data_IF_446249875021
#
_entry.id   IF_446249875021
#
_cell.length_a   1.000
_cell.length_b   1.000
_cell.length_c   1.000
_cell.angle_alpha   90.00
_cell.angle_beta   90.00
_cell.angle_gamma   90.00
#
_symmetry.space_group_name_H-M   'P 1'
#
loop_
_entity.id
_entity.type
_entity.pdbx_description
1 polymer ?
#
# COMPACT_ATOMS: atom_id res chain seq x y z
N UNK A 1 -21.44 -24.65 -33.62
CA UNK A 1 -19.98 -24.08 -33.87
C UNK A 1 -19.70 -23.37 -32.52
N UNK A 2 -18.51 -24.20 -31.76
CA UNK A 2 -17.89 -23.90 -30.74
C UNK A 2 -16.43 -24.04 -31.30
N UNK A 3 -16.06 -22.62 -31.25
CA UNK A 3 -14.64 -22.17 -31.13
C UNK A 3 -13.98 -21.65 -30.37
N UNK A 4 -13.22 -22.78 -30.08
CA UNK A 4 -12.63 -22.98 -28.80
C UNK A 4 -11.40 -21.70 -29.53
N UNK A 5 -10.99 -20.39 -28.57
CA UNK A 5 -10.11 -20.07 -28.80
C UNK A 5 -8.50 -20.25 -27.47
N UNK A 6 -8.02 -20.77 -28.05
CA UNK A 6 -6.36 -21.24 -27.02
C UNK A 6 -5.13 -20.53 -27.79
N UNK A 7 -5.38 -19.12 -27.58
CA UNK A 7 -3.62 -18.88 -28.15
C UNK A 7 -3.15 -17.99 -26.88
N UNK A 8 -2.50 -19.11 -25.77
CA UNK A 8 -1.46 -18.62 -25.12
C UNK A 8 -0.70 -18.30 -25.80
N UNK A 9 -0.63 -17.15 -25.81
CA UNK A 9 1.00 -16.44 -26.30
C UNK A 9 2.00 -15.98 -24.77
N UNK A 10 2.61 -16.76 -24.55
CA UNK A 10 3.77 -16.71 -23.56
C UNK A 10 4.69 -15.56 -23.69
N UNK A 11 4.10 -14.26 -23.02
CA UNK A 11 4.94 -13.19 -22.88
C UNK A 11 5.99 -13.40 -22.09
N UNK A 12 7.09 -13.68 -22.25
CA UNK A 12 8.94 -13.77 -21.71
C UNK A 12 8.73 -12.20 -21.17
N UNK A 13 8.11 -12.16 -19.94
CA UNK A 13 8.21 -10.40 -19.25
C UNK A 13 7.53 -10.66 -17.66
N UNK A 14 8.52 -10.08 -16.78
CA UNK A 14 8.26 -10.48 -15.54
C UNK A 14 7.67 -11.45 -14.57
N UNK A 15 8.65 -12.53 -13.85
CA UNK A 15 8.49 -13.73 -13.15
C UNK A 15 7.21 -13.09 -11.81
N UNK A 16 6.01 -12.38 -12.68
CA UNK A 16 4.84 -12.33 -11.19
C UNK A 16 4.62 -13.51 -11.02
N UNK A 17 4.43 -14.06 -9.62
CA UNK A 17 4.22 -15.06 -9.18
C UNK A 17 3.05 -15.25 -8.32
N UNK A 18 1.67 -15.74 -9.44
CA UNK A 18 0.37 -15.34 -8.79
C UNK A 18 0.00 -16.21 -7.57
N UNK A 19 -0.52 -15.86 -6.59
CA UNK A 19 -0.77 -16.16 -5.13
C UNK A 19 -2.14 -16.44 -5.32
N UNK A 20 -2.41 -17.48 -4.25
CA UNK A 20 -4.05 -17.75 -4.05
C UNK A 20 -3.75 -17.30 -1.87
N UNK A 21 -4.85 -16.24 -1.68
CA UNK A 21 -4.41 -16.55 -0.12
C UNK A 21 -6.29 -16.67 -0.13
N UNK A 22 -6.08 -17.60 1.73
CA UNK A 22 -7.52 -18.40 1.64
C UNK A 22 -7.35 -17.74 3.42
N UNK A 23 -8.72 -17.13 3.46
CA UNK A 23 -8.43 -16.63 4.81
C UNK A 23 -9.40 -17.54 5.86
N UNK A 24 -8.93 -18.12 7.01
CA UNK A 24 -10.24 -18.88 7.94
C UNK A 24 -11.54 -18.13 8.18
N UNK A 25 -12.80 -18.55 8.96
CA UNK A 25 -13.71 -17.72 9.82
C UNK A 25 -13.23 -17.23 10.75
N UNK A 26 -11.94 -17.70 11.63
CA UNK A 26 -11.09 -17.08 12.40
C UNK A 26 -9.79 -16.30 12.40
N UNK A 27 -10.16 -15.80 11.12
CA UNK A 27 -9.18 -14.63 11.17
C UNK A 27 -9.35 -13.56 11.38
N UNK A 28 -8.61 -12.88 12.03
CA UNK A 28 -7.05 -12.67 12.18
C UNK A 28 -6.62 -13.64 13.44
N UNK A 29 -7.62 -14.44 14.20
CA UNK A 29 -6.72 -15.26 15.30
C UNK A 29 -6.08 -16.83 14.34
N UNK A 30 -6.50 -17.05 13.33
CA UNK A 30 -5.67 -18.23 12.79
C UNK A 30 -5.29 -17.57 11.97
N UNK A 31 -4.08 -17.99 11.41
CA UNK A 31 -2.95 -17.76 10.01
C UNK A 31 -3.59 -17.85 8.91
N UNK A 32 -3.19 -17.16 8.20
CA UNK A 32 -3.92 -17.08 6.22
C UNK A 32 -3.26 -18.24 5.64
N UNK A 33 -3.89 -18.98 4.95
CA UNK A 33 -2.67 -19.83 4.22
C UNK A 33 -2.58 -19.45 2.72
N UNK A 34 -1.54 -19.84 2.28
CA UNK A 34 -1.42 -18.82 0.98
C UNK A 34 -0.58 -20.42 0.30
N UNK A 35 -1.12 -20.10 -0.70
CA UNK A 35 -0.49 -21.60 -2.04
C UNK A 35 0.13 -20.91 -3.37
N UNK A 36 0.83 -20.60 -4.17
CA UNK A 36 1.33 -20.79 -5.75
C UNK A 36 0.54 -20.67 -6.74
N UNK A 37 -0.18 -20.43 -7.49
CA UNK A 37 -0.77 -20.90 -8.60
C UNK A 37 0.04 -21.76 -9.66
N UNK A 38 1.43 -21.73 -9.76
CA UNK A 38 1.95 -22.09 -10.61
C UNK A 38 2.97 -23.68 -9.58
N UNK A 39 3.36 -24.35 -10.38
CA UNK A 39 4.15 -25.55 -9.60
C UNK A 39 5.72 -24.75 -9.84
N UNK A 40 6.04 -24.32 -8.73
CA UNK A 40 7.53 -24.00 -8.55
C UNK A 40 8.24 -24.83 -7.43
N UNK A 41 9.50 -24.28 -7.71
CA UNK A 41 10.34 -25.54 -6.67
C UNK A 41 11.28 -24.25 -5.67
N UNK A 42 11.05 -24.11 -4.48
CA UNK A 42 11.49 -23.21 -3.78
C UNK A 42 11.42 -23.72 -1.98
N UNK A 43 12.55 -23.51 -1.65
CA UNK A 43 13.00 -23.93 -0.22
C UNK A 43 11.69 -23.62 1.18
N UNK A 44 10.53 -23.01 0.62
CA UNK A 44 9.76 -22.02 0.98
C UNK A 44 8.40 -22.55 0.99
N UNK A 45 8.27 -23.32 0.19
CA UNK A 45 7.20 -23.67 -0.82
C UNK A 45 7.03 -25.52 -0.46
N UNK A 46 5.66 -25.71 -0.28
CA UNK A 46 5.44 -27.78 -0.13
C UNK A 46 5.35 -27.85 -1.14
N UNK A 47 6.26 -28.99 -1.76
CA UNK A 47 5.99 -29.65 -3.10
C UNK A 47 4.84 -30.26 -3.62
N UNK A 48 3.85 -30.61 -2.49
CA UNK A 48 2.76 -31.00 -2.51
C UNK A 48 1.54 -30.30 -2.49
N UNK A 49 1.23 -29.25 -1.83
CA UNK A 49 0.12 -28.38 -1.42
C UNK A 49 0.46 -27.40 -2.19
N UNK A 50 1.62 -26.98 -2.59
CA UNK A 50 2.10 -25.62 -3.64
C UNK A 50 1.91 -24.77 -2.02
N UNK A 51 2.06 -25.06 -1.01
CA UNK A 51 1.81 -23.74 0.29
C UNK A 51 2.81 -23.43 0.26
N UNK A 52 2.99 -22.02 1.10
CA UNK A 52 3.97 -21.22 1.47
C UNK A 52 3.92 -21.51 2.63
N UNK A 53 5.48 -21.75 2.96
CA UNK A 53 5.43 -22.51 4.64
C UNK A 53 6.29 -21.18 5.14
N UNK A 54 5.90 -20.02 5.39
CA UNK A 54 6.59 -18.73 5.55
C UNK A 54 6.18 -18.56 7.36
N UNK A 55 6.45 -19.28 8.03
CA UNK A 55 6.54 -19.66 9.87
C UNK A 55 8.01 -19.48 10.06
N UNK A 56 8.85 -19.71 8.98
CA UNK A 56 9.82 -19.70 9.52
C UNK A 56 10.69 -18.47 9.49
N UNK A 57 10.20 -17.37 8.59
CA UNK A 57 10.54 -16.02 8.21
C UNK A 57 9.46 -15.26 8.53
N UNK A 58 7.81 -15.85 8.92
CA UNK A 58 7.19 -14.49 8.95
C UNK A 58 6.63 -15.34 10.51
N UNK A 59 6.31 -14.65 11.73
CA UNK A 59 5.67 -15.13 13.13
C UNK A 59 4.15 -14.05 13.15
N UNK A 60 2.71 -15.48 12.16
CA UNK A 60 1.82 -14.50 12.40
C UNK A 60 1.22 -14.74 13.72
N UNK A 61 1.11 -13.06 14.67
CA UNK A 61 -0.02 -12.88 15.21
C UNK A 61 -1.10 -11.93 15.19
N UNK A 62 -2.12 -11.36 16.32
CA UNK A 62 -3.22 -10.80 16.06
C UNK A 62 -3.17 -9.22 15.55
N UNK A 63 -2.02 -8.82 15.71
CA UNK A 63 -1.87 -7.51 14.96
C UNK A 63 -0.66 -7.81 13.21
N UNK A 64 -0.51 -8.90 12.90
CA UNK A 64 0.00 -8.90 11.83
C UNK A 64 -0.94 -8.10 10.71
N UNK A 65 -0.41 -7.76 9.85
CA UNK A 65 -1.29 -7.16 8.46
C UNK A 65 -0.85 -8.75 7.42
N UNK A 66 -1.81 -8.50 6.44
CA UNK A 66 -1.40 -9.96 5.49
C UNK A 66 -1.04 -8.82 4.49
N UNK A 67 -0.92 -7.27 4.59
CA UNK A 67 -0.03 -7.00 3.55
C UNK A 67 1.56 -7.09 3.96
N UNK A 68 1.79 -7.42 5.35
CA UNK A 68 3.58 -7.82 5.78
C UNK A 68 3.85 -8.66 5.58
N UNK A 69 2.91 -9.48 5.47
CA UNK A 69 3.16 -10.67 5.27
C UNK A 69 3.54 -11.20 3.72
N UNK A 70 2.60 -10.77 2.67
CA UNK A 70 2.68 -10.74 1.78
C UNK A 70 4.47 -10.30 0.90
N UNK A 71 4.47 -8.80 1.11
CA UNK A 71 5.99 -8.08 1.23
C UNK A 71 7.10 -9.32 1.62
N UNK A 72 6.76 -9.87 3.37
CA UNK A 72 7.93 -10.64 3.42
C UNK A 72 8.28 -11.79 2.33
N UNK A 73 7.06 -12.56 1.91
CA UNK A 73 7.31 -13.56 1.15
C UNK A 73 8.10 -12.81 -0.32
N UNK A 74 7.50 -11.87 -1.06
CA UNK A 74 7.93 -10.78 -2.10
C UNK A 74 9.43 -10.86 -1.73
N UNK A 75 9.70 -10.61 -0.49
CA UNK A 75 11.20 -10.37 -0.03
C UNK A 75 12.21 -11.52 -0.27
N UNK A 76 11.29 -12.73 0.45
CA UNK A 76 12.24 -13.85 0.35
C UNK A 76 12.39 -14.91 -1.38
N UNK A 77 11.40 -14.25 -2.08
CA UNK A 77 11.40 -15.09 -3.62
C UNK A 77 12.24 -13.99 -4.64
N UNK A 78 12.12 -12.86 -3.90
CA UNK A 78 13.94 -11.91 -4.60
C UNK A 78 14.76 -11.88 -4.47
N UNK A 79 15.26 -12.85 -2.91
CA UNK A 79 16.43 -13.36 -2.38
C UNK A 79 16.74 -14.64 -3.28
N UNK A 80 15.93 -15.72 -3.46
CA UNK A 80 16.05 -16.95 -3.44
C UNK A 80 14.84 -17.15 -4.73
N UNK A 81 14.91 -16.82 -6.20
CA UNK A 81 14.11 -16.88 -6.90
C UNK A 81 13.46 -18.34 -7.01
N UNK A 82 12.05 -18.64 -6.56
CA UNK A 82 11.80 -20.13 -6.68
C UNK A 82 11.90 -20.23 -8.41
N UNK A 83 12.36 -21.75 -8.89
CA UNK A 83 12.75 -21.99 -9.92
C UNK A 83 11.38 -22.82 -10.63
N UNK A 84 11.40 -22.57 -11.75
CA UNK A 84 10.36 -23.82 -12.78
C UNK A 84 11.14 -25.05 -12.40
N UNK A 85 10.57 -26.13 -12.12
CA UNK A 85 11.04 -27.88 -12.04
C UNK A 85 11.60 -28.12 -13.47
N UNK A 86 12.60 -28.14 -13.26
CA UNK A 86 13.16 -28.54 -14.91
C UNK A 86 12.51 -29.98 -15.51
N UNK A 87 12.01 -30.93 -14.71
CA UNK A 87 11.36 -32.14 -15.31
C UNK A 87 10.37 -31.82 -15.83
N UNK A 88 9.29 -30.77 -15.09
CA UNK A 88 8.06 -30.12 -15.83
C UNK A 88 8.68 -29.39 -16.88
N UNK A 89 9.56 -28.52 -17.32
CA UNK A 89 10.12 -27.87 -17.94
C UNK A 89 10.35 -28.85 -19.40
N UNK A 90 10.80 -30.11 -19.23
CA UNK A 90 11.16 -30.64 -20.13
C UNK A 90 9.72 -31.36 -21.06
N UNK A 91 8.93 -31.66 -19.71
CA UNK A 91 7.81 -32.49 -20.41
C UNK A 91 6.91 -31.11 -21.17
N UNK A 92 7.21 -30.32 -20.47
CA UNK A 92 6.03 -29.16 -21.42
C UNK A 92 6.42 -28.65 -22.79
N UNK A 93 7.39 -28.77 -22.83
CA UNK A 93 8.38 -29.31 -23.88
C UNK A 93 8.15 -30.13 -24.76
N UNK A 94 8.41 -31.65 -24.20
CA UNK A 94 7.75 -32.78 -24.92
C UNK A 94 6.73 -32.65 -25.10
N UNK A 95 5.45 -32.39 -24.80
CA UNK A 95 4.10 -32.36 -25.42
C UNK A 95 3.85 -31.57 -26.77
N UNK A 96 4.60 -29.82 -26.33
CA UNK A 96 4.89 -29.45 -27.53
C UNK A 96 4.97 -29.57 -29.12
N UNK A 97 6.73 -30.67 -28.57
CA UNK A 97 7.01 -31.21 -30.17
C UNK A 97 5.78 -32.40 -30.30
N UNK A 98 5.21 -32.84 -29.40
CA UNK A 98 4.35 -34.40 -29.78
C UNK A 98 3.03 -33.50 -30.70
N UNK A 99 2.57 -32.74 -29.98
CA UNK A 99 1.76 -31.94 -31.08
C UNK A 99 2.08 -31.68 -32.14
N UNK A 100 3.57 -30.34 -32.08
CA UNK A 100 3.88 -30.38 -33.50
C UNK A 100 3.93 -31.75 -34.50
N UNK A 101 4.00 -32.90 -33.91
CA UNK A 101 4.42 -34.14 -34.58
C UNK A 101 3.57 -34.63 -35.56
N UNK A 102 2.07 -34.23 -34.83
CA UNK A 102 0.88 -35.25 -34.90
C UNK A 102 0.07 -33.74 -36.00
N UNK A 103 0.51 -32.90 -35.91
CA UNK A 103 -0.03 -31.66 -36.94
C UNK A 103 0.89 -32.16 -38.36
N UNK A 104 1.67 -32.49 -38.61
CA UNK A 104 3.13 -33.07 -39.47
C UNK A 104 2.14 -34.15 -40.28
N UNK A 105 2.01 -35.06 -38.99
CA UNK A 105 0.86 -36.48 -39.42
C UNK A 105 0.05 -36.17 -40.42
N UNK A 106 -0.84 -35.49 -40.00
CA UNK A 106 -2.62 -34.93 -39.98
C UNK A 106 -1.89 -34.20 -41.81
N UNK A 107 -1.24 -33.75 -41.91
CA UNK A 107 -1.09 -32.94 -43.35
C UNK A 107 -0.31 -34.02 -44.31
N UNK A 108 0.71 -34.76 -43.77
CA UNK A 108 0.64 -36.36 -44.71
C UNK A 108 -0.16 -36.79 -44.76
N UNK A 109 -0.77 -37.27 -44.04
CA UNK A 109 -2.27 -37.63 -44.13
C UNK A 109 -3.58 -37.70 -45.05
N UNK A 110 -3.29 -36.39 -45.68
CA UNK A 110 -4.50 -35.44 -46.13
C UNK A 110 -4.38 -35.57 -47.40
N UNK A 111 -5.22 -36.56 -48.27
CA UNK A 111 -4.95 -36.48 -49.53
C UNK A 111 -5.02 -35.04 -50.42
N UNK A 112 -4.16 -34.77 -50.98
CA UNK A 112 -4.51 -33.46 -52.20
C UNK A 112 -5.93 -33.10 -52.61
N UNK A 113 -6.19 -33.76 -52.94
CA UNK A 113 -7.79 -33.90 -53.75
C UNK A 113 -9.05 -33.54 -52.60
N UNK A 114 -8.65 -33.36 -51.08
CA UNK A 114 -9.53 -32.68 -50.43
C UNK A 114 -9.06 -31.60 -49.86
N UNK A 115 -7.99 -30.84 -50.14
CA UNK A 115 -7.56 -29.36 -49.88
C UNK A 115 -7.96 -28.94 -51.08
N UNK A 116 -7.91 -29.52 -52.75
CA UNK A 116 -7.95 -28.89 -53.81
C UNK A 116 -9.27 -29.39 -54.46
N UNK A 117 -10.59 -29.42 -54.32
CA UNK A 117 -11.85 -30.12 -54.59
C UNK A 117 -11.99 -29.87 -55.83
N UNK A 118 -11.07 -28.93 -56.57
CA UNK A 118 -11.23 -28.89 -58.02
C UNK A 118 -10.35 -29.65 -58.96
N UNK A 119 -9.12 -30.39 -58.13
CA UNK A 119 -8.22 -31.14 -59.02
C UNK A 119 -8.27 -32.71 -59.28
N UNK A 120 -9.64 -32.94 -59.14
CA UNK A 120 -9.96 -34.38 -60.16
C UNK A 120 -9.58 -34.88 -61.34
N UNK A 121 -8.83 -35.81 -61.80
CA UNK A 121 -8.62 -36.36 -63.04
C UNK A 121 -9.56 -35.73 -63.83
N UNK A 122 -8.17 -35.17 -64.74
CA UNK A 122 -8.78 -34.84 -66.23
C UNK A 122 -8.43 -33.25 -66.97
N UNK A 123 -7.41 -32.68 -67.48
CA UNK A 123 -7.37 -31.87 -68.12
C UNK A 123 -7.52 -30.54 -68.03
N UNK A 124 -7.00 -30.17 -66.54
CA UNK A 124 -5.82 -29.37 -66.07
C UNK A 124 -4.85 -28.98 -65.85
N UNK A 125 -3.47 -28.85 -66.60
CA UNK A 125 -1.70 -29.49 -66.16
C UNK A 125 -2.21 -28.40 -65.05
N UNK A 126 -1.76 -28.32 -63.49
CA UNK A 126 -1.27 -27.19 -62.62
C UNK A 126 -1.02 -26.07 -63.47
N UNK A 127 -0.19 -26.38 -64.66
CA UNK A 127 0.46 -24.94 -65.68
C UNK A 127 -0.41 -24.43 -65.97
N UNK A 128 -1.70 -25.00 -66.26
CA UNK A 128 -3.26 -24.23 -67.26
C UNK A 128 -3.64 -23.13 -66.45
N UNK A 129 -3.72 -23.58 -64.91
CA UNK A 129 -4.30 -22.80 -63.46
C UNK A 129 -3.59 -21.53 -63.45
N UNK A 130 -2.20 -21.74 -63.67
CA UNK A 130 -0.97 -20.42 -62.92
C UNK A 130 -1.23 -19.60 -64.37
N UNK A 131 -1.86 -20.00 -65.73
CA UNK A 131 -1.99 -19.02 -66.65
C UNK A 131 -3.10 -18.62 -66.88
N UNK A 132 -3.94 -18.60 -66.05
CA UNK A 132 -5.01 -17.99 -65.45
C UNK A 132 -4.91 -16.54 -65.05
N UNK A 133 -5.24 -14.99 -65.97
CA UNK A 133 -5.37 -14.01 -66.08
C UNK A 133 -5.76 -13.83 -64.57
N UNK A 134 -5.31 -13.33 -63.58
CA UNK A 134 -5.36 -12.80 -62.32
C UNK A 134 -4.39 -13.76 -61.14
N UNK A 135 -4.59 -14.41 -61.05
CA UNK A 135 -3.65 -15.40 -60.35
C UNK A 135 -2.01 -15.00 -59.85
N UNK A 136 -1.45 -14.71 -61.26
CA UNK A 136 -0.04 -14.34 -61.07
C UNK A 136 0.23 -13.10 -60.19
N UNK A 137 -1.24 -12.17 -60.48
CA UNK A 137 -1.13 -10.93 -59.75
C UNK A 137 -1.44 -10.31 -58.32
N UNK A 138 -2.36 -12.15 -57.82
CA UNK A 138 -2.56 -12.25 -56.89
C UNK A 138 -1.46 -12.64 -56.18
N UNK A 139 -1.09 -13.62 -56.43
CA UNK A 139 0.92 -14.13 -55.73
C UNK A 139 1.66 -12.88 -55.63
N UNK A 140 1.60 -12.00 -56.63
CA UNK A 140 2.75 -11.32 -56.41
C UNK A 140 2.12 -10.28 -55.31
N UNK A 141 0.76 -9.91 -54.93
CA UNK A 141 0.23 -8.96 -53.66
C UNK A 141 0.45 -10.10 -52.55
N UNK A 142 0.79 -10.82 -52.62
CA UNK A 142 0.90 -12.00 -51.03
C UNK A 142 1.88 -11.50 -50.38
N UNK A 143 2.85 -10.98 -50.92
CA UNK A 143 4.62 -10.73 -50.87
C UNK A 143 4.20 -9.19 -50.03
N UNK A 144 3.48 -8.59 -49.96
CA UNK A 144 2.69 -7.00 -49.47
C UNK A 144 1.41 -7.57 -48.89
N UNK A 145 1.04 -8.50 -48.98
CA UNK A 145 0.01 -8.42 -47.63
C UNK A 145 0.90 -9.17 -46.74
N UNK A 146 1.99 -9.75 -46.55
CA UNK A 146 2.33 -10.15 -45.52
C UNK A 146 2.95 -9.30 -44.90
N UNK A 147 3.83 -8.60 -45.75
CA UNK A 147 4.26 -7.43 -45.29
C UNK A 147 3.77 -6.50 -44.10
N UNK A 148 2.07 -6.33 -44.55
CA UNK A 148 0.89 -5.48 -44.06
C UNK A 148 0.65 -6.24 -43.00
N UNK A 149 0.53 -7.23 -43.03
CA UNK A 149 0.18 -8.37 -41.59
C UNK A 149 1.55 -7.65 -40.75
N UNK A 150 2.14 -8.38 -40.86
CA UNK A 150 3.74 -8.21 -39.84
C UNK A 150 3.34 -6.78 -39.39
N UNK A 151 3.67 -5.72 -40.17
CA UNK A 151 3.13 -3.91 -39.79
C UNK A 151 2.23 -4.07 -39.25
N UNK A 152 1.03 -4.39 -39.21
CA UNK A 152 -0.26 -4.32 -38.11
C UNK A 152 -0.34 -5.14 -36.69
N UNK A 153 0.57 -6.14 -37.11
CA UNK A 153 1.15 -6.79 -35.77
C UNK A 153 2.14 -6.23 -34.88
N UNK A 154 2.84 -5.43 -35.59
CA UNK A 154 3.80 -5.04 -34.88
C UNK A 154 3.76 -3.59 -33.84
N UNK A 155 2.35 -3.17 -35.19
CA UNK A 155 1.62 -1.95 -34.22
C UNK A 155 0.59 -2.10 -33.45
N UNK A 156 -0.29 -3.63 -33.39
CA UNK A 156 -0.25 -4.53 -32.14
C UNK A 156 0.29 -4.64 -31.42
N UNK A 157 1.35 -4.90 -30.72
CA UNK A 157 2.11 -5.21 -29.83
C UNK A 157 2.76 -3.88 -28.96
N UNK A 158 3.10 -2.64 -30.54
CA UNK A 158 3.39 -1.65 -29.64
C UNK A 158 2.62 -0.75 -28.64
N UNK A 159 0.92 -1.25 -29.39
CA UNK A 159 0.17 -0.09 -28.34
C UNK A 159 -0.36 -1.33 -27.34
N UNK A 160 0.05 -2.62 -27.32
CA UNK A 160 -0.35 -3.53 -26.06
C UNK A 160 0.57 -3.53 -25.07
N UNK A 161 1.67 -2.63 -25.21
CA UNK A 161 3.32 -2.25 -24.96
C UNK A 161 2.69 -1.01 -24.37
N UNK A 162 2.08 0.34 -24.49
CA UNK A 162 1.80 1.55 -24.63
C UNK A 162 0.80 1.46 -23.29
N UNK A 163 -0.52 0.62 -23.93
CA UNK A 163 -1.26 0.73 -23.01
C UNK A 163 -0.68 -0.27 -21.58
N UNK A 164 0.06 -0.98 -21.65
CA UNK A 164 0.60 -1.80 -20.31
C UNK A 164 1.22 -0.50 -19.42
N UNK A 165 1.87 0.56 -19.92
CA UNK A 165 2.75 1.47 -19.66
C UNK A 165 1.79 2.48 -19.39
N UNK A 166 0.95 2.77 -19.75
CA UNK A 166 -0.07 4.13 -19.18
C UNK A 166 -1.14 3.18 -17.82
N UNK A 167 -1.56 1.43 -17.98
CA UNK A 167 -2.24 1.31 -16.70
C UNK A 167 -0.71 1.42 -15.24
N UNK A 168 0.32 1.30 -15.87
CA UNK A 168 1.41 1.18 -14.70
C UNK A 168 1.75 2.15 -14.16
N UNK A 169 1.73 3.35 -15.07
CA UNK A 169 1.99 5.06 -14.32
C UNK A 169 0.67 5.59 -13.99
N UNK A 170 -1.03 5.03 -14.36
CA UNK A 170 -2.34 5.40 -13.70
C UNK A 170 -2.05 4.66 -12.25
N UNK A 171 -1.47 3.02 -12.23
CA UNK A 171 -1.35 3.05 -10.67
C UNK A 171 -0.50 3.49 -9.81
N UNK A 172 0.70 3.91 -10.16
CA UNK A 172 1.94 4.37 -9.87
C UNK A 172 1.19 5.96 -9.10
N UNK A 173 0.51 6.69 -9.95
CA UNK A 173 0.02 8.23 -9.77
C UNK A 173 -1.10 7.85 -8.40
N UNK A 174 -2.28 6.98 -8.80
CA UNK A 174 -3.14 6.58 -7.50
C UNK A 174 -2.30 6.49 -6.40
N UNK A 175 -1.18 5.69 -6.41
CA UNK A 175 -0.65 5.07 -4.98
C UNK A 175 -0.27 6.44 -4.55
N UNK A 176 0.61 7.20 -5.29
CA UNK A 176 1.13 8.72 -4.95
C UNK A 176 0.43 9.41 -4.31
N UNK A 177 -0.69 9.22 -4.91
CA UNK A 177 -2.00 10.20 -4.30
C UNK A 177 -2.27 9.97 -2.84
N UNK A 178 -2.62 8.59 -2.96
CA UNK A 178 -3.01 8.01 -1.48
C UNK A 178 -2.00 8.32 -0.64
N UNK A 179 -0.64 8.15 -0.78
CA UNK A 179 0.27 8.64 -0.07
C UNK A 179 0.56 9.83 0.08
N UNK A 180 0.01 10.75 -0.33
CA UNK A 180 0.33 12.39 -0.11
C UNK A 180 -0.96 12.42 0.43
N UNK A 181 -2.73 12.02 0.22
CA UNK A 181 -3.55 12.14 1.12
C UNK A 181 -3.29 12.32 3.00
N UNK A 182 -2.55 10.75 2.98
CA UNK A 182 -2.44 10.05 4.28
C UNK A 182 -1.13 11.10 5.03
N UNK A 183 -0.19 11.72 4.22
CA UNK A 183 0.74 12.80 5.12
C UNK A 183 0.31 13.90 4.79
N UNK A 184 -0.64 14.53 4.25
CA UNK A 184 -2.16 15.91 4.00
C UNK A 184 -2.57 15.33 5.75
N UNK A 185 -3.36 14.47 6.26
CA UNK A 185 -3.91 14.49 7.22
C UNK A 185 -3.07 14.41 8.13
N UNK A 186 -1.84 13.63 8.45
CA UNK A 186 -0.91 13.80 9.47
C UNK A 186 -0.68 15.30 9.65
N UNK A 187 0.17 15.90 8.59
CA UNK A 187 0.22 17.38 8.81
C UNK A 187 -0.99 18.19 9.69
N UNK A 188 -2.10 18.00 9.03
CA UNK A 188 -3.42 18.90 9.66
C UNK A 188 -3.48 18.64 11.09
N UNK A 189 -3.13 16.77 11.33
CA UNK A 189 -3.57 16.29 12.55
C UNK A 189 -2.47 17.30 13.67
N UNK A 190 -1.30 17.22 13.04
CA UNK A 190 0.19 17.87 13.79
C UNK A 190 -0.37 19.37 14.12
N UNK A 191 -0.44 20.02 13.08
CA UNK A 191 -0.92 21.43 12.79
C UNK A 191 -1.95 21.80 14.33
N UNK A 192 -3.00 21.25 14.61
CA UNK A 192 -4.20 20.64 15.01
C UNK A 192 -3.53 20.98 16.59
N UNK A 193 -2.54 19.93 16.89
CA UNK A 193 -1.76 19.45 18.31
C UNK A 193 -0.88 20.79 18.66
N UNK A 194 -0.45 21.44 17.44
CA UNK A 194 0.42 22.50 17.85
C UNK A 194 -0.48 23.92 18.45
N UNK A 195 -1.56 23.84 17.49
CA UNK A 195 -1.99 25.46 17.44
C UNK A 195 -3.18 25.60 19.03
N UNK A 196 -3.01 23.43 19.14
CA UNK A 196 -3.80 23.66 21.20
C UNK A 196 -2.56 24.14 22.01
N UNK A 197 -1.28 23.32 21.44
CA UNK A 197 0.43 23.31 22.71
C UNK A 197 0.33 25.21 22.29
N UNK A 198 0.27 26.06 21.63
CA UNK A 198 0.41 27.05 21.71
C UNK A 198 -0.25 27.97 22.04
N UNK A 199 -1.61 28.06 21.93
CA UNK A 199 -2.62 28.21 22.93
C UNK A 199 -2.06 28.14 24.59
N UNK A 200 -2.42 26.73 24.59
CA UNK A 200 -1.98 25.96 26.16
C UNK A 200 -0.83 27.35 26.67
N UNK A 201 0.45 27.23 25.75
CA UNK A 201 1.45 28.12 26.66
C UNK A 201 1.68 29.52 26.58
N UNK A 202 0.58 30.01 25.30
CA UNK A 202 0.10 31.22 25.86
C UNK A 202 -0.72 31.83 26.91
N UNK A 203 -1.94 30.91 27.39
CA UNK A 203 -2.06 30.80 28.50
C UNK A 203 -1.69 31.00 29.92
N UNK A 204 -0.53 29.98 29.81
CA UNK A 204 0.38 29.69 30.89
C UNK A 204 0.94 30.99 31.24
N UNK A 205 1.70 31.75 29.96
CA UNK A 205 2.94 32.95 29.64
C UNK A 205 1.91 34.18 30.24
N UNK A 206 0.37 34.15 30.03
CA UNK A 206 -0.54 35.38 30.47
C UNK A 206 -0.93 34.85 32.23
N UNK A 207 -0.61 33.79 32.53
CA UNK A 207 -1.15 33.49 33.95
C UNK A 207 0.34 33.68 35.07
N UNK A 208 1.56 33.45 34.63
CA UNK A 208 3.20 33.81 35.12
C UNK A 208 3.25 35.04 34.25
N UNK A 209 2.82 36.05 33.82
CA UNK A 209 2.93 36.97 33.02
C UNK A 209 3.28 38.11 34.58
N UNK A 210 4.46 38.95 34.77
CA UNK A 210 4.31 39.77 35.46
C UNK A 210 3.49 40.54 36.25
N UNK A 211 2.92 41.29 35.40
CA UNK A 211 1.33 41.68 35.75
C UNK A 211 0.41 40.89 36.58
N UNK A 212 0.05 39.93 35.75
CA UNK A 212 -0.78 38.93 36.58
C UNK A 212 -0.39 38.64 37.85
N UNK A 213 0.94 38.12 38.42
CA UNK A 213 1.20 37.90 39.29
C UNK A 213 1.34 38.91 40.21
N UNK A 214 1.72 40.27 40.10
CA UNK A 214 1.67 41.26 40.31
C UNK A 214 0.25 41.80 41.08
N UNK A 215 -0.65 41.65 40.14
CA UNK A 215 -2.20 41.88 40.59
C UNK A 215 -2.77 40.67 41.59
N UNK A 216 -2.56 39.45 41.16
CA UNK A 216 -3.06 38.69 42.62
C UNK A 216 -2.33 38.35 43.57
N UNK A 217 -0.97 39.05 43.87
CA UNK A 217 -0.75 39.46 44.82
C UNK A 217 -1.11 40.68 45.49
N UNK A 218 -1.53 42.11 44.98
CA UNK A 218 -2.40 42.90 45.63
C UNK A 218 -3.27 42.68 45.50
N UNK A 219 -4.06 41.68 45.30
CA UNK A 219 -5.68 41.93 45.62
C UNK A 219 -5.86 40.86 46.78
N UNK A 220 -4.56 40.05 47.11
CA UNK A 220 -4.12 39.18 48.52
C UNK A 220 -3.47 40.00 49.39
N UNK A 221 -3.11 41.11 49.09
CA UNK A 221 -2.74 41.68 50.22
C UNK A 221 -4.20 42.88 50.44
N UNK A 222 -4.62 43.55 49.99
CA UNK A 222 -5.93 43.67 50.14
C UNK A 222 -6.93 43.22 50.69
N UNK A 223 -7.18 41.82 50.41
CA UNK A 223 -7.77 40.87 51.31
C UNK A 223 -7.14 40.43 52.38
N UNK A 224 -6.29 40.66 53.01
CA UNK A 224 -5.64 40.49 54.18
C UNK A 224 -5.61 41.73 54.62
N UNK A 225 -5.75 42.82 54.51
CA UNK A 225 -5.59 43.81 54.87
C UNK A 225 -7.10 44.23 55.80
N UNK A 226 -8.12 44.58 54.37
CA UNK A 226 -9.38 44.04 55.08
C UNK A 226 -9.65 43.33 56.43
N UNK A 227 -9.79 41.63 55.96
CA UNK A 227 -9.24 40.94 57.62
C UNK A 227 -8.90 41.69 58.72
N UNK A 228 -8.05 42.19 58.61
CA UNK A 228 -6.85 42.06 59.51
C UNK A 228 -7.77 43.47 60.77
N UNK A 229 -8.11 44.85 59.83
CA UNK A 229 -8.70 46.03 60.06
C UNK A 229 -9.94 45.38 60.58
N UNK A 230 -11.05 44.72 59.81
CA UNK A 230 -12.19 44.11 60.45
C UNK A 230 -11.60 43.62 61.71
N UNK A 231 -10.94 42.82 62.16
CA UNK A 231 -10.47 41.69 63.05
C UNK A 231 -10.55 42.95 63.75
N UNK A 232 -9.41 43.91 63.58
CA UNK A 232 -9.30 45.11 65.09
C UNK A 232 -10.32 45.91 65.27
N UNK A 233 -11.36 45.89 64.94
CA UNK A 233 -12.82 46.56 65.22
C UNK A 233 -13.55 45.36 66.68
N UNK A 234 -12.95 44.02 66.42
CA UNK A 234 -13.93 43.26 67.03
C UNK A 234 -13.79 43.24 68.44
N UNK A 235 -14.44 43.22 69.41
CA UNK A 235 -14.07 43.02 71.13
C UNK A 235 -14.35 41.45 71.23
N UNK A 236 -13.30 40.62 71.31
CA UNK A 236 -13.53 39.23 72.19
C UNK A 236 -13.02 38.76 73.22
N UNK A 237 -13.51 38.07 74.12
CA UNK A 237 -13.70 37.81 75.64
C UNK A 237 -13.21 36.32 75.37
N UNK A 238 -12.53 36.00 76.46
CA UNK A 238 -12.16 34.67 77.14
C UNK A 238 -11.38 33.63 76.32
N UNK A 239 -11.80 32.66 76.00
CA UNK A 239 -10.60 31.56 75.55
C UNK A 239 -10.88 31.77 73.70
N UNK A 240 -12.11 32.07 73.27
CA UNK A 240 -11.91 32.28 71.76
C UNK A 240 -10.89 34.14 71.62
N UNK A 241 -11.11 34.83 72.64
CA UNK A 241 -9.61 35.62 72.61
C UNK A 241 -8.49 35.44 72.19
N UNK A 242 -7.94 34.43 72.68
CA UNK A 242 -6.62 33.28 72.31
C UNK A 242 -6.48 33.24 70.85
N UNK A 243 -7.37 32.42 70.45
CA UNK A 243 -7.38 31.92 69.06
C UNK A 243 -7.82 32.82 68.01
N UNK A 244 -8.37 33.67 68.26
CA UNK A 244 -8.71 35.32 67.85
C UNK A 244 -7.48 36.25 67.41
N UNK A 245 -6.38 36.47 68.66
CA UNK A 245 -5.49 36.80 68.37
C UNK A 245 -3.76 35.82 67.53
N UNK A 246 -4.14 34.86 67.54
CA UNK A 246 -3.26 34.02 67.05
C UNK A 246 -3.68 33.77 65.39
N UNK A 247 -4.87 34.13 64.83
CA UNK A 247 -5.18 34.06 63.95
C UNK A 247 -4.87 35.65 62.99
N UNK A 248 -5.06 36.74 64.16
CA UNK A 248 -5.04 38.17 63.87
C UNK A 248 -3.47 37.95 63.49
N UNK A 249 -2.48 37.86 64.21
CA UNK A 249 -0.96 37.82 64.41
C UNK A 249 -0.88 37.06 62.90
N UNK A 250 -1.26 35.63 62.61
CA UNK A 250 -0.96 35.07 61.44
C UNK A 250 -1.32 35.94 60.11
N UNK A 251 -3.01 36.21 59.91
CA UNK A 251 -2.59 36.74 58.88
C UNK A 251 -2.05 38.16 59.05
N UNK A 252 -1.70 39.28 59.75
CA UNK A 252 -0.77 40.31 59.87
C UNK A 252 0.70 40.01 59.22
N UNK A 253 1.15 38.89 59.47
CA UNK A 253 2.75 37.89 59.25
C UNK A 253 2.32 38.04 57.89
N UNK A 254 1.84 37.24 57.21
CA UNK A 254 0.74 36.89 55.77
C UNK A 254 1.17 37.90 55.61
N UNK A 255 0.35 38.82 55.32
CA UNK A 255 0.12 40.70 54.74
C UNK A 255 1.98 41.27 54.81
N UNK A 256 2.66 41.14 56.05
CA UNK A 256 4.06 41.64 55.33
C UNK A 256 5.14 40.84 54.44
N UNK A 257 4.43 40.24 54.75
CA UNK A 257 5.54 38.72 54.42
C UNK A 257 5.05 38.52 53.10
N UNK A 258 3.60 39.00 52.12
CA UNK A 258 3.63 39.20 50.49
C UNK A 258 3.58 40.32 50.02
N UNK A 259 4.45 41.47 51.34
CA UNK A 259 4.48 42.90 50.71
C UNK A 259 5.89 42.86 50.04
N UNK A 260 6.64 42.27 51.05
CA UNK A 260 8.14 41.84 51.21
C UNK A 260 8.41 41.08 49.34
N UNK A 261 7.20 39.93 49.79
CA UNK A 261 7.65 39.13 48.31
C UNK A 261 7.67 39.44 46.86
N UNK A 262 6.41 40.81 46.94
CA UNK A 262 5.91 41.40 46.43
C UNK A 262 6.95 42.91 45.43
N UNK A 263 7.16 43.45 46.72
CA UNK A 263 8.52 44.24 46.40
C UNK A 263 9.91 44.00 46.06
N UNK A 264 9.83 42.18 46.09
CA UNK A 264 11.49 41.58 45.78
C UNK A 264 11.00 40.97 44.48
N UNK A 265 9.74 41.15 44.09
CA UNK A 265 9.52 40.25 42.67
C UNK A 265 9.76 41.65 42.17
N UNK A 266 9.02 42.86 41.82
CA UNK A 266 8.98 44.01 41.14
C UNK A 266 10.45 44.88 41.03
N UNK A 267 11.66 43.93 41.67
CA UNK A 267 12.71 44.62 41.95
C UNK A 267 13.50 43.84 40.73
N UNK A 268 12.72 42.20 40.58
CA UNK A 268 13.73 41.21 40.27
C UNK A 268 12.94 41.02 38.71
N UNK A 269 12.01 41.49 38.41
CA UNK A 269 11.42 41.78 37.25
C UNK A 269 11.70 43.17 36.29
#
# INVERSE_FOLDING_TARGET
>A
MQSNNNCKVSSQGSNKIPLKIELSNQFPKQKPVIHVKRKLSHKYIDSNSWEVIYASFYQWNENSRLVDLVNKIQQEFINHMPAQDPLLLEIENLKSKVNEDQQALALQQTQLNNMFPGLQNGSVKAEDLLKKDGYHEEVQKLESYKKLQGFILELGQKLEFLSNQLDNQAQAINSKKQLLQQQDEQFEAQKSLHLKLHKDSQLLQERFSSNTILSVLDQEIQRLEEITMNQEEIEAEGTQFQDFLKEYHQNKKDFYKLQIKRAKYTQNV
#
